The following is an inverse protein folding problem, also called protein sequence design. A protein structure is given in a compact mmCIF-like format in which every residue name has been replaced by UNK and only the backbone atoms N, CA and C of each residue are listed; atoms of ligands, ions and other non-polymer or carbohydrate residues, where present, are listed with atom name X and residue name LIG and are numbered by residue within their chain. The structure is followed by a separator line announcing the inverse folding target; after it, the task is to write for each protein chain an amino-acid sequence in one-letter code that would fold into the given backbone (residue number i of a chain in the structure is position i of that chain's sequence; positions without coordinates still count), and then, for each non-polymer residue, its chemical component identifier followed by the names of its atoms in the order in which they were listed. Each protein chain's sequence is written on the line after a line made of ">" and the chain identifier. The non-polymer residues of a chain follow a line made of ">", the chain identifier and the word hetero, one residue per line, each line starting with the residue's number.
data_IF_307259376269
#
_entry.id   IF_307259376269
#
_cell.length_a   1.000
_cell.length_b   1.000
_cell.length_c   1.000
_cell.angle_alpha   90.00
_cell.angle_beta   90.00
_cell.angle_gamma   90.00
#
_symmetry.space_group_name_H-M   'P 1'
#
loop_
_entity.id
_entity.type
_entity.pdbx_description
1 polymer ?
#
# COMPACT_ATOMS: atom_id res chain seq x y z
N UNK A 1 -24.67 -8.25 -3.64
CA UNK A 1 -25.46 -7.67 -2.09
C UNK A 1 -24.41 -6.90 -1.74
N UNK A 2 -24.76 -5.81 -1.16
CA UNK A 2 -23.74 -5.02 -0.09
C UNK A 2 -24.12 -6.09 1.14
N UNK A 3 -22.76 -6.05 2.17
CA UNK A 3 -23.19 -6.63 3.27
C UNK A 3 -22.35 -5.12 4.46
N UNK A 4 -22.79 -4.04 5.04
CA UNK A 4 -22.93 -3.53 5.97
C UNK A 4 -22.80 -3.73 7.24
N UNK A 5 -22.60 -2.72 8.32
CA UNK A 5 -22.48 -2.85 9.76
C UNK A 5 -23.46 -2.14 10.66
N UNK A 6 -23.97 -1.82 9.42
CA UNK A 6 -25.50 -0.99 9.77
C UNK A 6 -25.65 0.62 10.22
N UNK A 7 -26.55 1.35 10.37
CA UNK A 7 -26.57 2.54 10.69
C UNK A 7 -26.18 2.86 11.98
N UNK A 8 -24.51 3.56 11.62
CA UNK A 8 -23.94 4.25 13.34
C UNK A 8 -24.56 4.94 13.77
N UNK A 9 -24.16 5.46 15.09
CA UNK A 9 -22.74 4.55 15.67
C UNK A 9 -23.16 3.38 15.71
N UNK A 10 -21.93 2.98 15.87
CA UNK A 10 -21.66 1.67 16.44
C UNK A 10 -22.06 1.70 18.27
N UNK A 11 -22.55 1.10 18.85
CA UNK A 11 -22.74 0.74 20.47
C UNK A 11 -21.82 0.66 21.20
N UNK A 12 -21.24 1.58 22.02
CA UNK A 12 -20.04 1.59 22.82
C UNK A 12 -19.75 0.02 23.19
N UNK A 13 -20.59 -0.72 22.68
CA UNK A 13 -20.14 -2.49 23.45
C UNK A 13 -19.55 -3.53 21.93
N UNK A 14 -19.67 -2.90 21.21
CA UNK A 14 -19.25 -2.93 19.82
C UNK A 14 -20.19 -3.66 18.74
N UNK A 15 -21.54 -4.02 19.51
CA UNK A 15 -22.43 -4.57 18.73
C UNK A 15 -23.35 -3.63 17.51
N UNK A 16 -22.95 -4.34 16.35
CA UNK A 16 -23.66 -3.88 14.87
C UNK A 16 -24.76 -5.31 14.81
N UNK A 17 -25.78 -4.96 13.63
CA UNK A 17 -26.85 -5.83 13.01
C UNK A 17 -26.16 -5.61 11.85
N UNK A 18 -25.51 -6.64 10.98
CA UNK A 18 -25.51 -6.46 10.22
C UNK A 18 -26.36 -6.27 8.92
N UNK A 19 -26.40 -5.31 8.07
CA UNK A 19 -27.43 -5.14 7.05
C UNK A 19 -27.42 -5.73 5.74
N UNK A 20 -27.96 -6.54 5.19
CA UNK A 20 -27.56 -7.01 3.69
C UNK A 20 -28.58 -5.98 2.51
N UNK A 21 -27.93 -5.59 1.72
CA UNK A 21 -28.73 -4.60 0.81
C UNK A 21 -28.81 -5.11 -0.86
N UNK A 22 -29.52 -5.44 -1.64
CA UNK A 22 -29.47 -5.90 -3.17
C UNK A 22 -29.86 -4.53 -4.27
N UNK A 23 -29.21 -5.03 -5.49
CA UNK A 23 -29.72 -4.14 -6.40
C UNK A 23 -31.17 -4.43 -6.42
N UNK A 24 -31.71 -3.22 -6.60
CA UNK A 24 -33.38 -2.88 -6.69
C UNK A 24 -34.26 -2.46 -5.11
N UNK A 25 -33.69 -2.53 -4.05
CA UNK A 25 -33.91 -2.51 -3.03
C UNK A 25 -34.19 -0.93 -2.34
N UNK A 26 -34.65 -0.53 -1.87
CA UNK A 26 -34.79 1.37 -1.51
C UNK A 26 -33.76 1.77 -0.88
N UNK A 27 -32.93 1.36 -0.14
CA UNK A 27 -31.60 1.66 -0.02
C UNK A 27 -30.12 1.52 -0.99
N UNK A 28 -30.38 0.54 -1.80
CA UNK A 28 -29.04 0.45 -2.41
C UNK A 28 -28.40 1.13 -3.00
N UNK A 29 -29.16 2.59 -3.50
CA UNK A 29 -27.85 3.84 -4.00
C UNK A 29 -27.08 3.61 -2.36
N UNK A 30 -27.67 4.11 -1.16
CA UNK A 30 -27.27 4.28 -0.19
C UNK A 30 -26.36 3.38 0.77
N UNK A 31 -26.58 1.94 -0.11
CA UNK A 31 -25.53 1.13 0.78
C UNK A 31 -24.57 0.98 -0.58
N UNK A 32 -24.40 1.55 -1.65
CA UNK A 32 -23.39 1.57 -2.72
C UNK A 32 -22.62 3.14 -2.00
N UNK A 33 -23.31 3.77 -2.25
CA UNK A 33 -22.09 5.44 -1.24
C UNK A 33 -21.49 5.25 0.08
N UNK A 34 -21.92 4.59 0.81
CA UNK A 34 -21.20 3.95 2.01
C UNK A 34 -19.58 3.19 1.53
N UNK A 35 -20.36 2.19 1.12
CA UNK A 35 -19.02 1.21 0.24
C UNK A 35 -18.30 1.71 -0.12
N UNK A 36 -18.41 2.63 -1.25
CA UNK A 36 -17.52 3.60 -1.70
C UNK A 36 -16.84 4.69 -1.27
N UNK A 37 -17.52 5.17 -0.05
CA UNK A 37 -16.91 5.77 0.68
C UNK A 37 -16.06 5.46 1.88
N UNK A 38 -16.57 4.18 2.61
CA UNK A 38 -14.80 3.42 3.38
C UNK A 38 -14.20 2.64 2.35
N UNK A 39 -14.11 2.54 0.93
CA UNK A 39 -12.73 2.10 0.27
C UNK A 39 -12.54 3.32 0.35
N UNK A 40 -13.08 3.99 0.08
CA UNK A 40 -12.16 5.52 -0.96
C UNK A 40 -11.26 5.35 0.58
N UNK A 41 -11.60 5.35 1.89
CA UNK A 41 -10.74 5.58 3.22
C UNK A 41 -9.66 4.65 3.07
N UNK A 42 -9.74 3.35 2.65
CA UNK A 42 -8.85 2.42 3.01
C UNK A 42 -7.80 2.65 1.92
N UNK A 43 -8.69 2.55 0.30
CA UNK A 43 -7.06 2.96 -0.14
C UNK A 43 -6.53 4.29 -0.23
N UNK A 44 -7.00 5.34 -0.07
CA UNK A 44 -6.39 6.26 0.82
C UNK A 44 -5.42 5.89 1.81
N UNK A 45 -5.55 5.57 2.74
CA UNK A 45 -4.98 5.55 4.26
C UNK A 45 -3.79 4.61 4.20
N UNK A 46 -5.03 3.16 4.04
CA UNK A 46 -3.40 1.99 3.89
C UNK A 46 -2.81 1.70 2.69
N UNK A 47 -3.73 1.71 1.74
CA UNK A 47 -2.69 1.21 0.36
C UNK A 47 -1.53 1.99 -0.14
N UNK A 48 -2.13 3.85 -0.19
CA UNK A 48 -1.27 4.82 -0.54
C UNK A 48 -0.64 5.45 0.87
N UNK A 49 -1.54 5.92 1.49
CA UNK A 49 -0.61 6.89 2.45
C UNK A 49 0.01 5.87 3.49
N UNK A 50 -0.29 4.92 4.36
CA UNK A 50 0.77 4.45 4.60
C UNK A 50 1.35 2.87 3.95
N UNK A 51 0.89 2.61 3.14
CA UNK A 51 1.87 1.65 2.45
C UNK A 51 2.78 2.16 1.26
N UNK A 52 2.76 2.85 1.05
CA UNK A 52 3.70 3.37 -0.19
C UNK A 52 4.79 4.47 0.09
N UNK A 53 3.78 5.34 0.55
CA UNK A 53 4.49 6.94 1.52
C UNK A 53 5.16 6.71 2.87
N UNK A 54 3.85 6.21 4.06
CA UNK A 54 4.70 6.12 5.60
C UNK A 54 5.96 4.88 5.70
N UNK A 55 5.55 3.67 4.73
CA UNK A 55 6.23 2.22 4.98
C UNK A 55 7.25 2.46 3.75
N UNK A 56 7.16 2.02 2.46
CA UNK A 56 8.03 1.81 1.73
C UNK A 56 8.85 2.69 1.36
N UNK A 57 8.15 3.58 1.01
CA UNK A 57 9.18 5.24 0.50
C UNK A 57 10.15 5.71 1.51
N UNK A 58 10.13 5.50 2.74
CA UNK A 58 10.67 5.56 3.80
C UNK A 58 11.59 5.38 4.10
N UNK A 59 11.60 3.63 4.19
CA UNK A 59 12.51 2.57 4.50
C UNK A 59 13.61 2.84 3.05
N UNK A 60 12.97 2.90 1.85
CA UNK A 60 13.84 2.93 0.89
C UNK A 60 14.74 4.19 0.60
N UNK A 61 14.46 5.49 1.09
CA UNK A 61 14.82 6.63 0.79
C UNK A 61 16.01 6.77 2.12
N UNK A 62 15.90 6.33 3.19
CA UNK A 62 16.29 6.55 4.10
C UNK A 62 17.84 5.59 4.18
N UNK A 63 17.32 4.37 3.86
CA UNK A 63 18.29 3.41 3.43
C UNK A 63 19.51 3.79 2.39
N UNK A 64 18.92 4.24 1.21
CA UNK A 64 19.74 4.51 0.50
C UNK A 64 20.65 5.85 0.61
N UNK A 65 20.09 6.63 1.97
CA UNK A 65 21.07 7.83 2.11
C UNK A 65 21.64 7.66 3.20
N UNK A 66 21.65 7.02 3.73
CA UNK A 66 22.63 6.69 4.72
C UNK A 66 23.22 5.48 4.82
N UNK A 67 22.80 4.15 3.94
CA UNK A 67 24.24 3.10 3.41
C UNK A 67 24.79 3.33 2.22
N UNK A 68 24.46 3.99 1.50
CA UNK A 68 25.03 4.15 0.18
C UNK A 68 25.51 5.57 -0.18
N UNK A 69 27.25 5.73 -0.74
CA UNK A 69 27.95 7.04 -0.89
C UNK A 69 27.23 7.75 -2.32
N UNK A 70 27.32 9.09 -2.10
CA UNK A 70 26.63 10.05 -3.31
C UNK A 70 27.00 9.17 -4.89
N UNK A 71 28.06 8.45 -4.42
CA UNK A 71 29.06 8.37 -5.93
C UNK A 71 28.59 6.73 -5.97
N UNK A 72 27.90 5.69 -5.51
CA UNK A 72 27.31 4.82 -5.50
C UNK A 72 26.53 4.48 -6.98
N UNK A 73 26.97 3.50 -7.56
CA UNK A 73 25.87 3.50 -8.84
C UNK A 73 24.11 3.08 -8.22
N UNK A 74 23.71 2.42 -7.59
CA UNK A 74 22.58 2.44 -6.95
C UNK A 74 21.78 3.46 -6.03
N UNK A 75 22.86 4.51 -5.91
CA UNK A 75 22.22 5.27 -5.09
C UNK A 75 21.68 6.47 -6.27
N UNK A 76 22.58 6.93 -7.87
CA UNK A 76 22.39 7.41 -8.62
C UNK A 76 21.32 6.78 -9.23
N UNK A 77 21.13 5.18 -9.49
CA UNK A 77 20.11 4.69 -9.90
C UNK A 77 18.60 5.31 -8.99
N UNK A 78 18.52 4.88 -7.87
CA UNK A 78 17.21 5.44 -7.23
C UNK A 78 17.37 6.97 -6.78
N UNK A 79 17.82 7.27 -7.08
CA UNK A 79 17.45 9.18 -6.69
C UNK A 79 16.64 9.51 -7.56
N UNK A 80 16.51 9.37 -9.05
CA UNK A 80 15.20 9.64 -9.63
C UNK A 80 13.81 9.42 -9.34
N UNK A 81 13.86 7.82 -8.24
CA UNK A 81 12.84 7.31 -8.25
C UNK A 81 12.20 7.60 -7.06
N UNK A 82 13.16 8.15 -6.13
CA UNK A 82 13.18 8.93 -4.53
C UNK A 82 13.41 10.03 -4.22
N UNK A 83 13.33 10.96 -5.26
CA UNK A 83 12.77 12.31 -5.53
C UNK A 83 12.10 12.77 -4.62
N UNK A 84 11.89 14.11 -4.13
CA UNK A 84 10.91 14.31 -3.21
C UNK A 84 10.30 13.77 -2.20
N UNK A 85 10.42 12.38 -1.96
CA UNK A 85 9.60 11.52 -0.86
C UNK A 85 10.12 11.99 0.70
N UNK A 86 10.99 12.29 0.72
CA UNK A 86 11.30 12.84 2.21
C UNK A 86 10.32 14.47 1.93
N UNK A 87 10.19 15.07 1.24
CA UNK A 87 9.52 16.54 1.32
C UNK A 87 8.22 16.35 1.49
N UNK A 88 7.25 15.50 0.44
CA UNK A 88 5.96 14.92 0.71
C UNK A 88 5.70 14.21 1.71
N UNK A 89 6.16 13.80 2.41
CA UNK A 89 6.05 12.31 3.63
C UNK A 89 6.19 13.43 4.73
N UNK A 90 7.56 14.46 4.95
CA UNK A 90 7.18 15.69 6.11
C UNK A 90 6.31 16.48 5.82
N UNK A 91 5.43 17.06 5.16
CA UNK A 91 4.35 17.23 4.62
C UNK A 91 2.77 17.04 5.00
N UNK A 92 3.09 15.38 4.60
CA UNK A 92 1.98 14.76 4.92
C UNK A 92 1.91 14.30 6.42
N UNK A 93 2.93 14.34 7.06
CA UNK A 93 3.23 14.56 8.62
C UNK A 93 2.05 15.38 9.40
N UNK A 94 2.64 16.55 8.91
CA UNK A 94 2.59 17.68 9.29
C UNK A 94 0.55 18.59 8.95
N UNK A 95 0.49 18.38 7.48
CA UNK A 95 -1.07 18.85 7.03
C UNK A 95 -1.77 18.10 7.05
N UNK A 96 -1.66 16.16 6.86
CA UNK A 96 -2.57 15.73 6.68
C UNK A 96 -2.69 14.22 7.79
N UNK A 97 -1.29 14.30 8.46
CA UNK A 97 -1.91 13.12 9.51
C UNK A 97 -2.44 13.51 10.86
N UNK A 98 -1.73 14.96 10.93
CA UNK A 98 -1.87 15.45 12.45
C UNK A 98 -3.58 15.46 12.86
N UNK A 99 -3.53 15.80 13.98
CA UNK A 99 -4.90 15.99 14.81
C UNK A 99 -5.29 17.42 14.27
N UNK A 100 -6.63 17.38 13.88
CA UNK A 100 -7.22 18.77 12.92
C UNK A 100 -6.19 19.07 12.16
N UNK A 101 -5.87 18.03 11.16
CA UNK A 101 -5.17 18.37 9.90
C UNK A 101 -6.57 17.81 8.58
N UNK A 102 -6.23 17.86 7.56
CA UNK A 102 -6.94 17.13 6.45
C UNK A 102 -7.40 16.06 6.58
N UNK A 103 -6.81 14.92 7.18
CA UNK A 103 -7.00 13.25 6.89
C UNK A 103 -8.67 13.94 8.13
N UNK A 104 -7.92 14.45 9.48
CA UNK A 104 -9.15 13.84 10.48
C UNK A 104 -10.65 14.64 10.00
N UNK A 105 -10.17 15.35 9.35
CA UNK A 105 -11.02 16.50 9.06
C UNK A 105 -11.94 16.08 7.56
N UNK A 106 -11.49 15.07 6.69
CA UNK A 106 -12.12 14.60 5.50
C UNK A 106 -12.46 13.29 5.82
N UNK A 107 -11.89 12.47 6.69
CA UNK A 107 -12.38 11.00 7.16
C UNK A 107 -13.22 11.03 7.83
N UNK A 108 -14.36 10.27 7.82
CA UNK A 108 -15.30 9.90 8.93
C UNK A 108 -14.95 9.28 9.96
N UNK A 109 -14.29 9.49 10.45
CA UNK A 109 -13.20 8.71 11.87
C UNK A 109 -13.29 9.45 12.85
N UNK A 110 -13.16 9.48 13.87
CA UNK A 110 -13.49 9.85 15.06
C UNK A 110 -11.89 10.22 15.80
N UNK A 111 -11.12 10.85 16.52
CA UNK A 111 -9.48 10.69 16.64
C UNK A 111 -9.24 9.33 16.81
N UNK A 112 -10.08 8.28 18.12
CA UNK A 112 -10.02 6.99 18.28
C UNK A 112 -9.91 6.41 17.10
N UNK A 113 -11.05 6.19 16.53
CA UNK A 113 -11.18 5.94 15.00
C UNK A 113 -9.98 6.27 14.36
N UNK A 114 -9.80 7.26 14.21
CA UNK A 114 -8.37 7.52 13.19
C UNK A 114 -7.03 6.67 13.85
N UNK A 115 -6.99 6.69 14.63
CA UNK A 115 -5.75 5.97 15.84
C UNK A 115 -6.27 4.55 15.38
N UNK A 116 -7.27 4.09 15.57
CA UNK A 116 -6.93 2.54 15.31
C UNK A 116 -7.03 2.15 13.85
N UNK A 117 -7.42 3.36 12.70
CA UNK A 117 -7.42 2.96 11.77
C UNK A 117 -5.61 2.60 10.90
N UNK A 118 -5.19 3.62 11.42
CA UNK A 118 -3.66 3.77 10.98
C UNK A 118 -2.84 2.09 11.64
N UNK A 119 -3.42 1.93 13.29
CA UNK A 119 -2.61 0.76 13.89
C UNK A 119 -3.02 -0.85 13.08
N UNK A 120 -4.38 -0.51 12.24
CA UNK A 120 -4.72 -1.67 11.22
C UNK A 120 -4.20 -1.50 10.33
N UNK A 121 -3.59 -0.39 9.88
CA UNK A 121 -3.02 -0.83 8.34
C UNK A 121 -1.83 -0.94 8.31
N UNK A 122 -0.64 -1.35 9.22
CA UNK A 122 0.05 -2.65 8.65
C UNK A 122 -0.33 -3.90 7.73
N UNK A 123 -1.56 -4.09 8.69
CA UNK A 123 -1.98 -5.61 8.25
C UNK A 123 -3.03 -5.49 7.25
N UNK A 124 -3.55 -4.64 6.75
CA UNK A 124 -4.24 -4.47 5.67
C UNK A 124 -3.68 -4.53 4.22
N UNK A 125 -2.51 -3.52 4.13
CA UNK A 125 -1.81 -3.51 2.94
C UNK A 125 -1.90 -4.66 2.41
N UNK A 126 -1.91 -4.93 1.12
CA UNK A 126 -1.92 -5.60 0.16
C UNK A 126 -0.60 -5.64 -0.71
N UNK A 127 -0.06 -6.71 -1.05
CA UNK A 127 1.36 -6.07 -1.33
C UNK A 127 1.87 -7.46 -2.01
N UNK A 128 1.48 -8.83 -1.54
CA UNK A 128 1.89 -10.01 -1.82
C UNK A 128 2.34 -10.59 -0.38
N UNK A 129 2.88 -9.66 0.93
CA UNK A 129 3.05 -9.69 2.21
C UNK A 129 1.95 -10.44 3.20
N UNK A 130 0.92 -10.71 2.68
CA UNK A 130 -0.37 -10.75 3.21
C UNK A 130 -0.91 -12.33 2.50
N UNK A 131 0.04 -12.84 1.70
CA UNK A 131 -0.38 -13.99 1.41
C UNK A 131 0.32 -15.33 2.45
N UNK A 132 -0.45 -15.97 2.88
CA UNK A 132 -0.23 -17.11 3.95
C UNK A 132 0.84 -17.85 3.29
N UNK A 133 2.01 -18.45 4.30
CA UNK A 133 2.99 -19.18 4.13
C UNK A 133 2.22 -20.81 3.78
N UNK A 134 1.40 -20.76 4.31
CA UNK A 134 0.15 -22.10 3.70
C UNK A 134 0.23 -22.68 2.17
N UNK A 135 0.14 -21.20 1.52
CA UNK A 135 -0.04 -20.30 0.08
C UNK A 135 1.12 -20.65 -0.32
N UNK A 136 2.36 -20.48 0.07
CA UNK A 136 3.57 -20.03 -0.66
C UNK A 136 3.96 -18.65 -0.26
N UNK A 137 3.20 -17.88 0.60
CA UNK A 137 3.92 -16.63 0.74
C UNK A 137 4.64 -16.22 1.59
N UNK A 138 5.37 -15.53 2.03
CA UNK A 138 5.27 -14.02 1.25
C UNK A 138 5.65 -14.01 -0.42
N UNK A 139 4.80 -13.41 -0.90
CA UNK A 139 4.87 -13.59 -2.80
C UNK A 139 5.64 -12.08 -3.18
N UNK A 140 7.15 -11.73 -2.92
CA UNK A 140 7.35 -10.39 -3.41
C UNK A 140 7.57 -10.39 -4.68
N UNK A 141 7.41 -11.29 -5.99
CA UNK A 141 7.76 -11.27 -6.86
C UNK A 141 6.17 -11.18 -7.49
N UNK A 142 6.41 -9.95 -8.32
CA UNK A 142 4.90 -9.31 -8.53
C UNK A 142 4.67 -10.60 -10.04
N UNK A 143 5.41 -11.26 -10.44
CA UNK A 143 4.50 -12.57 -11.43
C UNK A 143 3.50 -13.09 -10.87
N UNK A 144 4.68 -13.64 -9.95
CA UNK A 144 4.08 -15.20 -9.08
C UNK A 144 3.08 -14.40 -8.56
N UNK A 145 2.88 -13.26 -7.60
CA UNK A 145 1.91 -12.98 -6.96
C UNK A 145 0.31 -12.65 -8.14
N UNK A 146 1.05 -12.15 -8.71
CA UNK A 146 -0.22 -11.59 -10.15
C UNK A 146 -0.74 -13.33 -10.77
N UNK A 147 -0.19 -14.54 -10.81
CA UNK A 147 -0.62 -15.52 -10.98
C UNK A 147 -1.04 -16.23 -9.54
N UNK A 148 -1.05 -15.88 -8.87
CA UNK A 148 -1.20 -16.12 -7.21
C UNK A 148 -2.89 -15.92 -7.11
N UNK A 149 -2.94 -14.54 -7.49
CA UNK A 149 -4.30 -13.42 -8.08
C UNK A 149 -5.41 -14.50 -8.82
N UNK A 150 -4.79 -14.99 -10.00
CA UNK A 150 -5.51 -15.25 -11.14
C UNK A 150 -6.23 -16.55 -10.73
N UNK A 151 -5.16 -17.25 -9.89
CA UNK A 151 -5.59 -18.71 -9.35
C UNK A 151 -7.32 -18.72 -8.28
N UNK A 152 -7.09 -17.18 -7.75
CA UNK A 152 -7.96 -17.00 -6.21
C UNK A 152 -9.32 -16.37 -7.54
N UNK A 153 -9.24 -16.34 -8.58
CA UNK A 153 -10.58 -15.35 -9.81
C UNK A 153 -10.26 -14.13 -9.77
N UNK A 154 -9.66 -13.46 -9.09
CA UNK A 154 -9.15 -12.14 -8.96
C UNK A 154 -7.85 -11.66 -10.74
N UNK A 155 -8.53 -11.71 -11.64
CA UNK A 155 -8.15 -11.19 -13.14
C UNK A 155 -8.37 -9.87 -13.41
N UNK A 156 -8.07 -8.74 -13.33
CA UNK A 156 -8.44 -7.20 -13.54
C UNK A 156 -7.40 -6.57 -14.37
N UNK A 157 -7.62 -5.53 -15.15
CA UNK A 157 -7.17 -5.04 -15.98
C UNK A 157 -5.94 -4.25 -15.22
N UNK A 158 -5.99 -3.84 -13.97
CA UNK A 158 -4.88 -3.33 -13.22
C UNK A 158 -4.23 -4.03 -12.92
N UNK A 159 -3.81 -5.23 -12.60
CA UNK A 159 -3.10 -6.18 -12.33
C UNK A 159 -2.49 -7.05 -13.58
N UNK A 160 -2.77 -6.97 -14.54
CA UNK A 160 -2.28 -6.86 -15.91
C UNK A 160 -1.62 -6.23 -16.56
N UNK A 161 -2.02 -4.53 -16.34
CA UNK A 161 -1.15 -3.79 -16.81
C UNK A 161 0.07 -3.60 -16.02
N UNK A 162 -0.25 -3.49 -14.54
CA UNK A 162 0.83 -3.67 -13.47
C UNK A 162 1.76 -5.10 -13.72
N UNK A 163 1.30 -6.23 -14.26
CA UNK A 163 2.48 -7.02 -14.79
C UNK A 163 3.25 -6.66 -15.96
N UNK A 164 2.86 -6.14 -16.91
CA UNK A 164 3.29 -5.57 -17.95
C UNK A 164 4.31 -4.35 -17.76
N UNK A 165 4.41 -3.55 -16.94
CA UNK A 165 5.21 -2.75 -16.52
C UNK A 165 5.93 -3.03 -15.20
N UNK A 166 5.82 -4.17 -15.00
CA UNK A 166 6.88 -4.74 -13.70
C UNK A 166 8.11 -5.65 -14.84
N UNK A 167 7.31 -6.01 -16.26
CA UNK A 167 8.80 -6.95 -16.86
C UNK A 167 9.52 -6.07 -17.51
N UNK A 168 8.87 -4.61 -17.74
CA UNK A 168 9.48 -3.63 -18.34
C UNK A 168 10.94 -2.92 -17.44
N UNK A 169 10.25 -2.83 -16.20
CA UNK A 169 11.02 -1.99 -14.93
C UNK A 169 12.14 -3.34 -14.56
N UNK A 170 11.79 -4.44 -14.56
CA UNK A 170 12.83 -5.45 -14.04
C UNK A 170 13.75 -5.87 -15.33
N UNK A 171 13.33 -5.32 -16.69
CA UNK A 171 14.51 -5.51 -17.13
C UNK A 171 15.32 -4.60 -17.50
N UNK A 172 14.79 -2.96 -17.31
CA UNK A 172 15.85 -2.42 -17.04
C UNK A 172 16.86 -2.57 -15.98
N UNK A 173 15.93 -2.66 -15.07
CA UNK A 173 17.22 -3.03 -13.76
C UNK A 173 18.28 -3.98 -13.82
N UNK A 174 17.73 -5.09 -14.76
CA UNK A 174 18.48 -5.97 -14.94
C UNK A 174 19.72 -5.61 -15.83
N UNK A 175 19.37 -5.10 -16.63
CA UNK A 175 20.44 -4.16 -17.34
C UNK A 175 21.71 -3.29 -17.02
N UNK A 176 20.64 -2.56 -15.89
CA UNK A 176 21.56 -1.49 -15.14
C UNK A 176 22.73 -2.26 -14.36
N UNK A 177 22.10 -3.37 -13.66
CA UNK A 177 22.74 -4.11 -12.44
C UNK A 177 23.95 -4.72 -13.21
N UNK A 178 24.14 -5.34 -14.47
CA UNK A 178 24.52 -6.32 -15.22
C UNK A 178 26.06 -5.19 -15.86
N UNK A 179 25.89 -3.47 -16.03
CA UNK A 179 26.80 -2.75 -16.08
C UNK A 179 27.95 -2.26 -15.15
N UNK A 180 27.31 -2.68 -13.92
CA UNK A 180 27.88 -1.92 -12.78
C UNK A 180 28.44 -3.06 -12.37
N UNK A 181 27.91 -4.17 -12.50
CA UNK A 181 27.82 -5.53 -11.40
C UNK A 181 28.07 -6.91 -12.44
N UNK A 182 29.07 -6.70 -13.53
CA UNK A 182 29.30 -7.88 -14.25
C UNK A 182 29.67 -9.22 -14.08
N UNK A 183 30.20 -9.18 -12.82
CA UNK A 183 30.34 -10.37 -11.81
C UNK A 183 29.79 -10.66 -10.62
N UNK A 184 29.03 -11.95 -10.15
CA UNK A 184 28.29 -12.34 -9.05
C UNK A 184 29.22 -12.04 -8.02
N UNK A 185 30.12 -11.51 -8.22
CA UNK A 185 31.51 -11.18 -6.58
C UNK A 185 30.81 -11.58 -5.40
N UNK A 186 31.45 -12.08 -4.24
CA UNK A 186 31.10 -12.24 -3.30
C UNK A 186 31.31 -11.35 -2.79
N UNK A 187 30.68 -10.88 -1.49
CA UNK A 187 31.09 -9.11 -1.17
C UNK A 187 32.22 -9.88 -0.28
N UNK A 188 33.69 -8.74 -0.39
CA UNK A 188 34.63 -8.90 0.64
C UNK A 188 33.92 -7.62 1.41
N UNK A 189 34.09 -8.03 2.49
CA UNK A 189 33.74 -6.82 3.67
C UNK A 189 35.43 -7.31 4.20
N UNK A 190 35.86 -5.98 4.13
CA UNK A 190 37.08 -5.97 4.78
C UNK A 190 36.54 -5.38 6.09
N UNK A 191 37.14 -5.86 7.36
CA UNK A 191 36.93 -6.01 8.63
C UNK A 191 37.35 -4.38 9.02
#
# INVERSE_FOLDING_TARGET
>A
KIVDQGDGPFKDDGSGVATVTRPGEPRWEESKFRFRSSLSVLVTLVDHLYGIHLQLSNIMVTSVREQLSADHPMRRFLCPFTFQTIAVNDNARNNLTQPRSIGPRCFAFTDQGMTMAFAAAPNLVMSGLEVPASEGGPILNREKYTEYLQKKGIDTEYYRQSLRYWKIGRQFIADYMAYYYPTRAAPVFEP
#
